data_IF_425570684148
#
_entry.id   IF_425570684148
#
_cell.length_a   1.000
_cell.length_b   1.000
_cell.length_c   1.000
_cell.angle_alpha   90.00
_cell.angle_beta   90.00
_cell.angle_gamma   90.00
#
_symmetry.space_group_name_H-M   'P 1'
#
loop_
_entity.id
_entity.type
_entity.pdbx_description
1 polymer ?
#
# COMPACT_ATOMS: atom_id res chain seq x y z
N UNK A 1 -13.76 -14.29 -14.59
CA UNK A 1 -13.28 -14.30 -14.43
C UNK A 1 -11.82 -13.00 -14.42
N UNK A 2 -11.55 -11.66 -14.50
CA UNK A 2 -10.14 -10.90 -15.04
C UNK A 2 -9.15 -11.68 -13.58
N UNK A 3 -7.82 -11.74 -14.74
CA UNK A 3 -6.46 -11.82 -13.89
C UNK A 3 -6.82 -10.44 -12.74
N UNK A 4 -7.12 -9.09 -12.82
CA UNK A 4 -7.44 -8.13 -11.90
C UNK A 4 -7.81 -7.92 -10.56
N UNK A 5 -9.45 -8.90 -11.22
CA UNK A 5 -10.41 -9.09 -9.84
C UNK A 5 -9.79 -10.49 -9.02
N UNK A 6 -9.16 -11.38 -9.68
CA UNK A 6 -8.06 -12.47 -8.67
C UNK A 6 -7.14 -11.92 -7.74
N UNK A 7 -6.38 -11.56 -8.62
CA UNK A 7 -5.31 -10.50 -7.71
C UNK A 7 -5.87 -9.65 -6.89
N UNK A 8 -6.41 -8.62 -6.77
CA UNK A 8 -6.97 -8.20 -6.28
C UNK A 8 -8.02 -8.29 -4.83
N UNK A 9 -8.64 -9.72 -4.85
CA UNK A 9 -9.51 -10.78 -4.10
C UNK A 9 -8.25 -10.90 -3.56
N UNK A 10 -6.87 -11.76 -3.61
CA UNK A 10 -6.17 -11.97 -2.97
C UNK A 10 -5.75 -11.69 -1.80
N UNK A 11 -5.37 -9.76 -2.23
CA UNK A 11 -5.15 -9.30 -1.42
C UNK A 11 -5.63 -8.40 -0.07
N UNK A 12 -7.08 -8.71 -0.53
CA UNK A 12 -8.16 -8.34 -0.14
C UNK A 12 -7.75 -9.23 1.21
N UNK A 13 -8.45 -10.72 0.70
CA UNK A 13 -8.24 -11.79 2.00
C UNK A 13 -6.99 -12.13 2.65
N UNK A 14 -5.89 -11.84 2.15
CA UNK A 14 -3.86 -11.48 2.63
C UNK A 14 -4.52 -10.13 3.78
N UNK A 15 -4.93 -9.46 3.74
CA UNK A 15 -4.96 -8.29 4.29
C UNK A 15 -6.01 -8.51 5.68
N UNK A 16 -7.00 -9.15 5.17
CA UNK A 16 -8.28 -9.58 6.41
C UNK A 16 -7.77 -10.34 7.26
N UNK A 17 -6.75 -11.68 6.59
CA UNK A 17 -6.49 -12.48 7.74
C UNK A 17 -5.42 -11.94 8.68
N UNK A 18 -4.27 -10.91 8.41
CA UNK A 18 -2.90 -10.36 9.29
C UNK A 18 -2.46 -11.85 9.25
N UNK A 19 -0.98 -11.60 9.66
CA UNK A 19 0.00 -12.20 10.63
C UNK A 19 -0.13 -13.58 9.94
N UNK A 20 0.42 -13.25 8.50
CA UNK A 20 0.11 -14.99 7.64
C UNK A 20 1.69 -15.30 8.39
N UNK A 21 1.88 -16.77 8.86
CA UNK A 21 3.35 -17.17 9.24
C UNK A 21 3.38 -18.69 8.60
N UNK A 22 4.73 -18.81 8.18
CA UNK A 22 5.19 -20.27 7.74
C UNK A 22 4.24 -21.45 8.06
N UNK A 23 4.21 -21.59 9.66
CA UNK A 23 3.56 -22.61 10.07
C UNK A 23 2.28 -22.61 9.52
N UNK A 24 1.52 -21.58 9.68
CA UNK A 24 0.01 -21.88 9.21
C UNK A 24 0.16 -22.17 7.55
N UNK A 25 0.74 -22.02 7.13
CA UNK A 25 0.89 -22.55 5.47
C UNK A 25 1.30 -23.87 5.51
N UNK A 26 1.96 -24.92 6.84
CA UNK A 26 2.20 -26.25 6.79
C UNK A 26 3.49 -26.19 6.45
N UNK A 27 4.52 -25.39 6.22
CA UNK A 27 5.91 -25.07 5.94
C UNK A 27 6.55 -25.57 7.16
N UNK A 28 7.61 -26.58 6.82
CA UNK A 28 8.58 -27.55 7.63
C UNK A 28 9.49 -26.22 8.24
N UNK A 29 10.21 -25.47 9.49
CA UNK A 29 11.16 -24.95 9.77
C UNK A 29 10.45 -24.12 11.05
N UNK A 30 11.11 -23.40 11.19
CA UNK A 30 10.97 -21.92 12.69
C UNK A 30 9.65 -21.07 11.52
N UNK A 31 9.00 -20.73 12.39
CA UNK A 31 7.53 -19.54 12.30
C UNK A 31 8.45 -18.47 11.58
N UNK A 32 8.08 -17.99 10.37
CA UNK A 32 9.00 -16.64 9.28
C UNK A 32 6.91 -16.04 9.21
N UNK A 33 7.50 -14.85 9.73
CA UNK A 33 6.47 -13.82 8.53
C UNK A 33 5.93 -13.69 7.62
N UNK A 34 5.09 -14.32 6.45
CA UNK A 34 4.73 -13.70 5.54
C UNK A 34 4.54 -12.39 4.85
N UNK A 35 5.17 -11.51 4.21
CA UNK A 35 4.63 -10.50 3.86
C UNK A 35 3.95 -10.33 2.22
N UNK A 36 2.89 -10.25 2.08
CA UNK A 36 2.02 -10.64 0.73
C UNK A 36 1.65 -9.02 0.28
N UNK A 37 2.49 -8.07 -0.31
CA UNK A 37 2.53 -6.40 -0.89
C UNK A 37 1.94 -6.97 -2.30
N UNK A 38 1.22 -5.59 -2.96
CA UNK A 38 0.85 -5.33 -4.24
C UNK A 38 2.36 -4.86 -5.31
N UNK A 39 2.37 -5.75 -6.21
CA UNK A 39 3.64 -4.89 -7.06
C UNK A 39 3.08 -4.10 -7.73
N UNK A 40 4.04 -3.10 -7.56
CA UNK A 40 3.66 -1.74 -8.24
C UNK A 40 4.50 -1.75 -9.49
N UNK A 41 4.60 -0.80 -10.59
CA UNK A 41 5.24 -0.51 -11.33
C UNK A 41 6.64 0.19 -10.98
N UNK A 42 7.56 0.25 -11.93
CA UNK A 42 8.08 1.07 -11.52
C UNK A 42 8.02 2.71 -10.90
N UNK A 43 7.74 3.17 -12.10
CA UNK A 43 7.11 4.53 -11.64
C UNK A 43 6.37 5.11 -10.77
N UNK A 44 5.13 4.26 -10.39
CA UNK A 44 4.50 3.81 -9.30
C UNK A 44 4.91 3.79 -7.45
N UNK A 45 5.81 2.85 -7.82
CA UNK A 45 6.96 2.22 -6.84
C UNK A 45 7.83 3.76 -6.34
N UNK A 46 8.62 4.32 -7.50
CA UNK A 46 8.96 6.07 -7.46
C UNK A 46 8.19 6.84 -6.37
N UNK A 47 7.39 6.92 -7.39
CA UNK A 47 5.94 7.92 -6.66
C UNK A 47 5.53 7.35 -5.31
N UNK A 48 5.49 6.53 -4.71
CA UNK A 48 5.39 6.37 -3.42
C UNK A 48 5.92 5.91 -2.26
N UNK A 49 7.19 5.51 -2.97
CA UNK A 49 8.50 6.43 -1.98
C UNK A 49 8.67 8.32 -1.64
N UNK A 50 8.44 8.92 -3.00
CA UNK A 50 8.20 10.41 -2.33
C UNK A 50 7.12 10.35 -1.59
N UNK A 51 5.94 10.12 -1.88
CA UNK A 51 4.74 10.29 -1.52
C UNK A 51 5.06 9.65 0.12
N UNK A 52 5.61 9.10 0.42
CA UNK A 52 5.78 8.46 2.41
C UNK A 52 6.95 9.10 2.64
N UNK A 53 8.28 10.17 2.20
CA UNK A 53 8.90 11.16 2.79
C UNK A 53 8.28 12.17 2.77
N UNK A 54 7.57 12.89 2.01
CA UNK A 54 6.61 13.90 2.09
C UNK A 54 5.58 13.54 2.89
N UNK A 55 4.98 12.59 2.91
CA UNK A 55 3.99 12.51 4.27
C UNK A 55 4.85 12.46 5.23
N UNK A 56 5.77 12.20 6.02
CA UNK A 56 6.78 12.22 7.41
C UNK A 56 6.94 13.34 7.18
N UNK A 57 7.34 14.08 6.46
CA UNK A 57 7.37 15.60 6.82
C UNK A 57 6.37 16.61 7.17
N UNK A 58 5.25 16.15 6.46
CA UNK A 58 4.06 16.65 6.79
C UNK A 58 3.01 16.25 8.06
N UNK A 59 3.51 15.67 8.78
CA UNK A 59 2.71 14.52 9.55
C UNK A 59 1.38 13.75 9.28
N UNK A 60 1.22 13.47 7.49
CA UNK A 60 0.01 12.97 7.11
C UNK A 60 -0.03 11.63 7.82
N UNK A 61 -0.84 10.92 8.39
CA UNK A 61 -1.54 9.72 9.15
C UNK A 61 -1.48 8.55 8.70
N UNK A 62 -1.78 8.68 7.25
CA UNK A 62 -1.80 7.45 6.45
C UNK A 62 -1.63 7.41 5.17
N UNK A 63 -0.85 6.95 4.16
CA UNK A 63 -0.42 7.18 3.43
C UNK A 63 -0.35 5.44 2.55
N UNK A 64 -1.31 4.75 1.92
CA UNK A 64 -1.15 3.02 1.11
C UNK A 64 -1.59 3.19 -0.14
N UNK A 65 -1.13 1.37 -0.97
CA UNK A 65 -1.91 1.91 -2.23
C UNK A 65 -2.96 0.53 -2.24
N UNK A 66 -3.50 0.52 -3.41
CA UNK A 66 -4.56 -0.28 -3.73
C UNK A 66 -4.90 -0.35 -5.26
N UNK A 67 -4.61 -1.05 -6.02
CA UNK A 67 -5.11 -1.02 -7.30
C UNK A 67 -4.29 -0.31 -8.25
N UNK A 68 -2.88 -0.80 -7.61
CA UNK A 68 -1.86 0.21 -8.01
C UNK A 68 -1.88 1.69 -7.83
N UNK A 69 -3.00 2.04 -7.37
CA UNK A 69 -2.58 4.05 -7.07
C UNK A 69 -2.51 4.18 -5.43
N UNK A 70 -1.80 5.22 -5.80
CA UNK A 70 -1.40 5.77 -4.33
C UNK A 70 -2.13 6.51 -3.49
N UNK A 71 -2.56 6.28 -2.33
CA UNK A 71 -3.39 7.42 -1.41
C UNK A 71 -2.81 7.89 -0.27
N UNK A 72 -3.40 8.84 -0.01
CA UNK A 72 -2.91 9.41 1.18
C UNK A 72 -4.33 10.06 1.95
N UNK A 73 -3.71 10.31 3.52
CA UNK A 73 -4.73 10.82 4.26
C UNK A 73 -3.98 11.87 5.30
N UNK A 74 -4.30 12.84 5.65
CA UNK A 74 -3.90 13.83 6.34
C UNK A 74 -3.90 13.61 7.63
N UNK A 75 -5.21 13.50 8.11
CA UNK A 75 -6.00 13.28 9.37
C UNK A 75 -6.99 12.19 9.31
N UNK A 76 -7.66 12.02 10.49
CA UNK A 76 -8.80 11.21 10.73
C UNK A 76 -9.86 12.15 10.35
N UNK A 77 -11.38 11.67 9.73
CA UNK A 77 -12.14 12.48 9.07
C UNK A 77 -11.77 13.02 7.93
N UNK A 78 -10.50 13.17 7.95
CA UNK A 78 -9.92 13.87 6.07
C UNK A 78 -10.24 13.40 5.34
N UNK A 79 -10.39 13.87 4.02
CA UNK A 79 -10.62 13.44 3.13
C UNK A 79 -9.41 13.19 2.16
N UNK A 80 -9.87 11.54 1.58
CA UNK A 80 -8.63 10.75 0.98
C UNK A 80 -8.20 11.85 -0.56
N UNK A 81 -6.89 11.57 -0.59
CA UNK A 81 -6.43 12.54 -1.74
C UNK A 81 -5.75 10.91 -2.66
N UNK A 82 -5.48 10.91 -4.19
CA UNK A 82 -5.09 10.01 -4.84
C UNK A 82 -3.80 11.07 -4.56
N UNK A 83 -2.57 10.40 -4.98
CA UNK A 83 -1.62 10.98 -5.73
C UNK A 83 -0.69 10.02 -7.25
N UNK A 84 -0.99 10.45 -8.11
CA UNK A 84 -1.15 10.08 -9.57
C UNK A 84 -0.13 10.84 -10.16
N UNK A 85 1.26 12.16 -9.85
CA UNK A 85 1.96 12.72 -10.00
C UNK A 85 3.07 13.26 -9.18
N UNK A 86 3.53 13.51 -9.82
CA UNK A 86 4.76 14.53 -8.86
C UNK A 86 4.48 15.81 -8.34
N UNK A 87 3.27 16.17 -9.22
CA UNK A 87 2.70 17.57 -9.36
C UNK A 87 1.56 17.10 -8.16
N UNK A 88 0.90 16.19 -8.41
CA UNK A 88 -0.20 15.93 -7.48
C UNK A 88 0.88 16.55 -5.71
N UNK A 89 1.85 15.69 -5.75
CA UNK A 89 2.70 15.57 -4.26
C UNK A 89 2.67 16.96 -3.56
N UNK A 90 3.23 17.87 -4.72
CA UNK A 90 3.63 19.25 -4.40
C UNK A 90 2.24 19.90 -4.03
N UNK A 91 1.25 19.68 -4.39
CA UNK A 91 -0.17 20.73 -4.36
C UNK A 91 -0.69 20.02 -3.15
N UNK A 92 -0.27 18.43 -2.17
CA UNK A 92 -0.62 17.91 -1.22
C UNK A 92 -0.25 18.70 0.24
N UNK A 93 1.51 18.76 -0.50
CA UNK A 93 2.64 18.67 0.57
C UNK A 93 2.75 19.95 1.11
N UNK A 94 3.20 20.66 -0.37
CA UNK A 94 3.39 22.26 -0.44
C UNK A 94 2.43 23.11 0.50
#
# INVERSE_FOLDING_TARGET
MSRRAVRDEFLRCARVRRNITSDTLGWPGDPCRIYINERLTPVNRKLFGKTREAAKMASSRYTWTKGGQIFVRKEDGKPVTRIRSDTDLSRVFC
#
